data_IF_460096365846
#
_entry.id   IF_460096365846
#
_cell.length_a   1.000
_cell.length_b   1.000
_cell.length_c   1.000
_cell.angle_alpha   90.00
_cell.angle_beta   90.00
_cell.angle_gamma   90.00
#
_symmetry.space_group_name_H-M   'P 1'
#
loop_
_entity.id
_entity.type
_entity.pdbx_description
1 polymer ?
#
# COMPACT_ATOMS: atom_id res chain seq x y z
N UNK A 1 -0.75 19.75 5.19
CA UNK A 1 0.10 18.73 4.68
C UNK A 1 0.33 18.50 6.58
N UNK A 2 1.21 19.12 7.63
CA UNK A 2 2.05 18.67 8.74
C UNK A 2 0.99 17.91 9.91
N UNK A 3 -0.46 18.63 9.53
CA UNK A 3 -1.39 17.93 10.41
C UNK A 3 -1.69 16.63 9.85
N UNK A 4 -1.54 16.41 8.18
CA UNK A 4 -2.32 14.58 8.06
C UNK A 4 -1.07 14.05 7.81
N UNK A 5 0.49 14.39 7.73
CA UNK A 5 1.53 13.92 8.45
C UNK A 5 1.50 12.99 9.69
N UNK A 6 1.54 14.05 10.61
CA UNK A 6 1.40 13.80 11.64
C UNK A 6 0.11 12.91 12.22
N UNK A 7 -0.84 12.33 11.23
CA UNK A 7 -1.60 12.30 11.68
C UNK A 7 -1.64 10.54 11.58
N UNK A 8 -0.86 10.56 9.95
CA UNK A 8 -0.41 9.37 9.83
C UNK A 8 0.51 8.53 10.09
N UNK A 9 1.96 9.41 10.73
CA UNK A 9 3.11 8.82 11.47
C UNK A 9 2.47 8.20 12.76
N UNK A 10 1.36 8.89 13.67
CA UNK A 10 1.21 8.20 14.77
C UNK A 10 0.59 7.34 14.74
N UNK A 11 -0.52 7.02 13.70
CA UNK A 11 -1.42 5.85 13.36
C UNK A 11 -0.40 4.87 13.28
N UNK A 12 0.97 4.88 11.97
CA UNK A 12 1.23 3.96 11.94
C UNK A 12 2.10 3.36 12.90
N UNK A 13 2.97 4.00 13.49
CA UNK A 13 3.92 3.65 14.76
C UNK A 13 2.86 3.16 16.08
N UNK A 14 1.01 3.69 16.02
CA UNK A 14 0.88 2.89 17.19
C UNK A 14 0.90 1.34 16.50
N UNK A 15 0.29 1.32 15.52
CA UNK A 15 0.23 -0.02 14.57
C UNK A 15 1.31 -1.11 14.97
N UNK A 16 2.46 -0.33 14.64
CA UNK A 16 3.77 -1.09 14.81
C UNK A 16 4.38 -1.59 16.38
N UNK A 17 3.65 -0.21 16.85
CA UNK A 17 3.82 -1.02 18.01
C UNK A 17 3.45 -2.30 19.12
N UNK A 18 2.09 -2.09 18.70
CA UNK A 18 0.49 -3.13 18.73
C UNK A 18 1.18 -4.52 18.75
N UNK A 19 2.15 -4.20 17.30
CA UNK A 19 2.34 -5.70 16.59
C UNK A 19 3.80 -5.85 17.56
N UNK A 20 4.32 -4.83 17.81
CA UNK A 20 5.74 -5.72 18.52
C UNK A 20 5.49 -5.99 19.94
N UNK A 21 4.29 -5.34 20.59
CA UNK A 21 4.27 -5.71 21.99
C UNK A 21 3.52 -7.28 21.90
N UNK A 22 2.84 -7.65 20.92
CA UNK A 22 2.00 -8.72 20.72
C UNK A 22 2.54 -10.26 20.03
N UNK A 23 3.38 -9.40 19.46
CA UNK A 23 3.97 -10.65 18.44
C UNK A 23 5.60 -10.82 18.55
N UNK A 24 6.46 -10.01 19.20
CA UNK A 24 7.52 -9.57 19.17
C UNK A 24 8.12 -9.02 17.57
N UNK A 25 7.53 -8.86 16.56
CA UNK A 25 7.76 -8.73 15.46
C UNK A 25 8.05 -7.25 15.41
N UNK A 26 9.26 -6.62 14.45
CA UNK A 26 8.87 -4.95 14.22
C UNK A 26 8.67 -5.23 12.61
N UNK A 27 7.84 -4.54 13.03
CA UNK A 27 6.74 -4.70 11.27
C UNK A 27 6.78 -3.28 10.44
N UNK A 28 7.52 -2.36 11.45
CA UNK A 28 7.78 -0.45 10.76
C UNK A 28 8.77 -0.33 9.50
N UNK A 29 9.42 -1.45 9.35
CA UNK A 29 10.05 -1.46 7.97
C UNK A 29 9.58 -1.84 6.67
N UNK A 30 8.46 -2.64 6.94
CA UNK A 30 6.96 -3.17 6.15
C UNK A 30 6.29 -1.97 5.70
N UNK A 31 5.75 -1.59 6.57
CA UNK A 31 4.35 -0.45 7.04
C UNK A 31 5.50 1.19 6.34
N UNK A 32 6.77 1.18 6.47
CA UNK A 32 7.26 2.48 6.17
C UNK A 32 7.49 2.57 4.45
N UNK A 33 7.86 1.59 3.70
CA UNK A 33 8.07 1.05 2.68
C UNK A 33 7.03 1.39 1.95
N UNK A 34 5.97 0.73 2.41
CA UNK A 34 4.73 0.45 1.49
C UNK A 34 3.64 1.69 1.43
N UNK A 35 4.20 2.97 2.83
CA UNK A 35 3.63 3.70 2.77
C UNK A 35 4.56 5.03 1.62
N UNK A 36 5.93 4.66 1.51
CA UNK A 36 6.57 5.62 0.64
C UNK A 36 6.42 4.66 -0.58
N UNK A 37 6.12 4.11 -1.10
CA UNK A 37 5.60 3.30 -2.49
C UNK A 37 4.26 3.59 -3.02
N UNK A 38 3.32 3.80 -2.23
CA UNK A 38 1.73 4.56 -2.02
C UNK A 38 2.48 6.03 -2.80
N UNK A 39 2.98 6.59 -1.99
CA UNK A 39 3.14 8.55 -2.10
C UNK A 39 4.01 8.30 -3.27
N UNK A 40 4.69 7.68 -3.80
CA UNK A 40 6.26 7.37 -4.70
C UNK A 40 4.93 7.34 -6.01
N UNK A 41 4.01 6.10 -6.30
CA UNK A 41 2.68 6.16 -7.14
C UNK A 41 2.06 7.31 -7.68
N UNK A 42 1.89 8.00 -6.34
CA UNK A 42 0.65 9.52 -6.63
C UNK A 42 1.49 10.20 -6.87
N UNK A 43 2.74 10.31 -6.61
CA UNK A 43 3.76 11.19 -7.04
C UNK A 43 3.58 11.05 -8.70
N UNK A 44 4.06 10.10 -9.25
CA UNK A 44 4.16 9.59 -10.29
C UNK A 44 2.61 9.95 -11.48
N UNK A 45 1.65 9.80 -10.76
CA UNK A 45 0.08 10.51 -11.17
C UNK A 45 -0.18 11.80 -11.62
N UNK A 46 0.38 12.47 -10.32
CA UNK A 46 0.22 14.05 -10.08
C UNK A 46 1.31 14.56 -11.65
N UNK A 47 2.46 13.80 -11.47
CA UNK A 47 3.49 14.51 -12.35
C UNK A 47 2.68 14.29 -14.03
N UNK A 48 2.17 13.08 -14.40
CA UNK A 48 1.43 12.69 -15.26
C UNK A 48 0.64 13.98 -15.88
N UNK A 49 -0.03 14.58 -14.61
CA UNK A 49 -1.29 15.38 -14.76
C UNK A 49 -0.97 16.57 -15.33
N UNK A 50 0.28 16.78 -14.15
CA UNK A 50 0.71 18.29 -14.35
C UNK A 50 1.26 18.60 -15.32
N UNK A 51 1.87 17.60 -16.11
CA UNK A 51 2.91 17.51 -17.57
C UNK A 51 1.89 17.98 -18.70
N UNK A 52 0.56 17.36 -18.64
CA UNK A 52 -0.80 17.17 -19.46
C UNK A 52 -0.11 15.67 -20.37
N UNK A 53 0.84 14.87 -19.73
CA UNK A 53 1.61 13.07 -20.17
C UNK A 53 0.22 11.95 -20.02
N UNK A 54 0.03 11.95 -20.97
CA UNK A 54 -1.10 11.30 -21.19
C UNK A 54 -0.26 9.40 -20.91
N UNK A 55 -0.02 8.85 -20.04
CA UNK A 55 0.32 7.39 -20.00
C UNK A 55 -0.48 6.18 -20.97
N UNK A 56 0.36 5.29 -21.68
CA UNK A 56 -0.02 4.31 -22.08
C UNK A 56 -0.57 3.36 -20.84
N UNK A 57 -1.75 2.37 -21.66
CA UNK A 57 -2.56 1.57 -20.53
C UNK A 57 -1.45 0.41 -19.92
N UNK A 58 -0.26 0.31 -19.93
CA UNK A 58 0.66 -0.28 -19.43
C UNK A 58 1.55 0.59 -18.51
N UNK A 59 2.14 2.09 -19.09
CA UNK A 59 2.59 2.92 -17.85
C UNK A 59 1.61 2.83 -16.60
N UNK A 60 0.23 3.49 -17.40
CA UNK A 60 -0.73 3.26 -16.23
C UNK A 60 -0.90 2.50 -15.50
N UNK A 61 -1.15 1.08 -15.68
CA UNK A 61 -1.99 0.36 -14.72
C UNK A 61 -0.37 -0.58 -14.59
N UNK A 62 0.66 -0.36 -14.16
CA UNK A 62 1.77 -0.64 -13.60
C UNK A 62 1.98 0.08 -12.47
N UNK A 63 1.90 1.33 -12.33
CA UNK A 63 1.46 2.48 -11.32
C UNK A 63 0.20 2.11 -10.90
N UNK A 64 -0.49 2.04 -11.27
CA UNK A 64 -2.05 2.05 -10.70
C UNK A 64 -2.80 1.42 -9.75
N UNK A 65 -2.12 -0.28 -9.68
CA UNK A 65 -2.29 -1.03 -9.21
C UNK A 65 -1.70 -1.37 -7.53
N UNK A 66 -0.74 0.01 -7.05
CA UNK A 66 -0.11 0.89 -6.36
C UNK A 66 -0.87 1.64 -5.43
N UNK A 67 -1.45 2.69 -6.86
CA UNK A 67 -1.77 3.72 -6.27
C UNK A 67 -3.56 4.30 -5.72
N UNK A 68 -3.68 2.69 -6.55
CA UNK A 68 -5.16 2.40 -5.68
C UNK A 68 -5.21 1.42 -4.38
N UNK A 69 -3.92 1.91 -3.58
CA UNK A 69 -3.45 1.55 -1.98
C UNK A 69 -3.89 0.50 -1.50
N UNK A 70 -4.22 -0.83 -2.52
CA UNK A 70 -4.72 -2.22 -2.57
C UNK A 70 -3.37 -2.62 -1.63
N UNK A 71 -2.26 -2.87 -1.96
CA UNK A 71 -1.09 -3.46 -1.64
C UNK A 71 -0.95 -2.94 0.18
N UNK A 72 -0.66 -1.66 0.19
CA UNK A 72 -0.84 -1.18 1.81
C UNK A 72 -1.68 -1.47 2.26
N UNK A 73 -2.93 -1.41 2.14
CA UNK A 73 -4.20 -2.14 3.11
C UNK A 73 -4.26 -3.57 2.72
N UNK A 74 -3.63 -4.17 1.73
CA UNK A 74 -3.49 -5.79 2.34
C UNK A 74 -2.35 -5.84 3.66
N UNK A 75 -1.07 -5.29 3.44
CA UNK A 75 -0.43 -5.30 4.57
C UNK A 75 -1.05 -4.80 6.10
N UNK A 76 -2.10 -3.48 6.05
CA UNK A 76 -2.77 -3.63 7.07
C UNK A 76 -3.47 -4.35 7.58
N UNK A 77 -4.38 -4.86 6.98
CA UNK A 77 -5.45 -6.12 6.74
C UNK A 77 -4.40 -7.03 7.37
N UNK A 78 -3.23 -7.59 7.29
CA UNK A 78 -2.03 -9.20 7.10
C UNK A 78 -2.36 -8.59 8.83
N UNK A 79 -2.17 -7.32 9.31
CA UNK A 79 -0.95 -7.21 10.56
C UNK A 79 -2.23 -6.50 11.80
N UNK A 80 -3.47 -6.60 11.48
CA UNK A 80 -4.40 -6.50 12.30
C UNK A 80 -5.70 -7.28 12.43
N UNK A 81 -5.56 -8.01 11.00
CA UNK A 81 -6.60 -8.57 11.53
C UNK A 81 -6.02 -10.47 11.54
N UNK A 82 -4.94 -10.59 11.34
CA UNK A 82 -4.66 -11.89 11.97
C UNK A 82 -4.33 -12.29 12.90
N UNK A 83 -4.95 -13.34 13.12
CA UNK A 83 -4.64 -14.21 14.85
C UNK A 83 -3.40 -13.56 14.94
N UNK A 84 -2.90 -12.79 16.68
CA UNK A 84 -2.35 -12.32 16.96
C UNK A 84 -1.46 -13.79 17.11
N UNK A 85 -1.53 -14.62 16.93
CA UNK A 85 -0.66 -16.07 16.51
C UNK A 85 0.50 -16.43 15.55
N UNK A 86 -0.54 -15.67 14.12
CA UNK A 86 -0.18 -16.24 12.72
C UNK A 86 1.03 -14.75 11.69
N UNK A 87 0.66 -13.59 12.35
CA UNK A 87 1.94 -12.52 11.90
C UNK A 87 3.03 -13.54 11.53
N UNK A 88 3.73 -13.99 10.19
CA UNK A 88 5.06 -13.94 10.15
C UNK A 88 5.84 -13.10 8.74
N UNK A 89 7.43 -13.06 9.47
CA UNK A 89 8.06 -12.54 8.67
C UNK A 89 8.20 -12.62 7.08
N UNK A 90 8.11 -14.04 6.66
CA UNK A 90 8.10 -14.74 5.34
C UNK A 90 6.89 -13.88 4.80
N UNK A 91 5.51 -14.17 5.08
CA UNK A 91 4.51 -13.17 4.05
C UNK A 91 4.87 -12.02 4.38
N UNK A 92 5.04 -11.21 5.32
CA UNK A 92 5.33 -9.55 5.45
C UNK A 92 6.44 -9.35 4.45
N UNK A 93 7.59 -10.12 4.31
CA UNK A 93 8.57 -10.28 3.07
C UNK A 93 7.91 -10.14 1.77
N UNK A 94 7.21 -11.67 1.60
CA UNK A 94 6.76 -11.71 0.45
C UNK A 94 5.58 -10.86 -0.23
N UNK A 95 4.77 -9.88 0.89
CA UNK A 95 3.69 -8.56 0.39
C UNK A 95 4.89 -7.24 -0.34
N UNK A 96 6.07 -7.42 0.56
CA UNK A 96 6.73 -5.92 0.76
C UNK A 96 7.67 -6.05 -0.85
N UNK A 97 7.66 -7.32 -1.14
CA UNK A 97 8.95 -6.95 -2.42
C UNK A 97 7.84 -7.14 -3.37
N UNK A 98 6.35 -7.64 -3.07
CA UNK A 98 5.32 -7.23 -4.16
C UNK A 98 5.46 -8.65 -5.31
N UNK A 99 5.97 -9.35 -4.16
CA UNK A 99 6.01 -11.11 -4.99
C UNK A 99 4.51 -12.02 -5.02
N UNK A 100 3.64 -11.38 -4.46
CA UNK A 100 2.42 -11.84 -4.38
C UNK A 100 1.38 -11.63 -5.97
N UNK A 101 1.59 -12.73 -6.77
CA UNK A 101 0.58 -12.07 -7.39
C UNK A 101 -1.00 -11.89 -7.40
N UNK A 102 -1.42 -12.56 -5.96
CA UNK A 102 -2.52 -12.44 -5.33
C UNK A 102 -3.36 -10.83 -4.83
N UNK A 103 -1.96 -10.40 -4.42
CA UNK A 103 -2.16 -8.88 -4.19
C UNK A 103 -2.18 -8.13 -5.61
N UNK A 104 -1.12 -8.30 -6.24
CA UNK A 104 -0.93 -7.83 -7.77
C UNK A 104 -2.43 -7.93 -7.90
N UNK A 105 -2.99 -9.06 -8.39
CA UNK A 105 -4.21 -9.52 -8.90
C UNK A 105 -5.55 -8.59 -8.44
N UNK A 106 -5.52 -8.87 -7.29
CA UNK A 106 -6.43 -7.76 -6.24
C UNK A 106 -6.60 -6.81 -6.55
N UNK A 107 -5.61 -6.12 -6.37
CA UNK A 107 -5.21 -4.68 -6.83
C UNK A 107 -5.24 -3.92 -7.95
N UNK A 108 -5.49 -5.21 -8.95
CA UNK A 108 -5.60 -4.66 -10.68
C UNK A 108 -7.35 -4.41 -10.94
N UNK A 109 -7.38 -6.00 -9.63
CA UNK A 109 -9.21 -5.67 -9.68
C UNK A 109 -9.87 -4.61 -9.43
N UNK A 110 -9.43 -4.11 -8.12
CA UNK A 110 -9.71 -2.87 -7.55
C UNK A 110 -9.61 -1.73 -8.25
N UNK A 111 -8.37 -1.19 -8.95
CA UNK A 111 -7.79 -0.59 -10.05
C UNK A 111 -9.17 -0.23 -10.80
N UNK A 112 -9.17 -1.45 -11.62
CA UNK A 112 -9.63 -1.09 -12.99
C UNK A 112 -11.52 -1.15 -12.07
N UNK A 113 -12.15 -1.43 -11.10
CA UNK A 113 -13.48 -1.52 -10.99
C UNK A 113 -13.66 0.03 -10.30
N UNK A 114 -12.62 0.73 -9.74
CA UNK A 114 -12.52 2.11 -8.85
C UNK A 114 -12.99 2.88 -10.64
N UNK A 115 -11.85 2.33 -11.59
CA UNK A 115 -11.43 3.55 -12.89
C UNK A 115 -13.33 3.27 -13.15
N UNK A 116 -13.76 2.20 -13.79
CA UNK A 116 -15.28 2.17 -14.14
C UNK A 116 -15.89 2.70 -13.86
N UNK A 117 -15.97 2.83 -12.41
CA UNK A 117 -16.76 3.68 -11.34
C UNK A 117 -17.26 5.25 -11.40
N UNK A 118 -15.21 5.32 -11.82
CA UNK A 118 -15.15 6.87 -11.31
C UNK A 118 -14.70 8.05 -12.71
N UNK A 119 -14.28 6.79 -13.89
CA UNK A 119 -14.44 7.54 -15.09
C UNK A 119 -15.97 8.27 -15.53
N UNK A 120 -16.07 9.08 -16.04
CA UNK A 120 -16.95 10.19 -16.87
C UNK A 120 -16.98 9.85 -18.33
#
# INVERSE_FOLDING_TARGET
MKICFFALYNTVNEMGYEVLNNNNLDIMPYLKKSWGDLCKAFLVEATWYYSDYIPTLEEYTNNGWISVSAPLLSIHAYCQLGDHEHITKDALECMYNNQSDLIRSSSMIFRLANDLATSK
#
